data_IF_051776550836
#
_entry.id   IF_051776550836
#
_cell.length_a   1.000
_cell.length_b   1.000
_cell.length_c   1.000
_cell.angle_alpha   90.00
_cell.angle_beta   90.00
_cell.angle_gamma   90.00
#
_symmetry.space_group_name_H-M   'P 1'
#
loop_
_entity.id
_entity.type
_entity.pdbx_description
1 polymer ?
#
# COMPACT_ATOMS: atom_id res chain seq x y z
N UNK A 1 -46.69 -4.23 -4.38
CA UNK A 1 -45.56 -4.64 -3.26
C UNK A 1 -44.46 -3.94 -3.58
N UNK A 2 -43.93 -3.26 -2.16
CA UNK A 2 -42.72 -2.29 -1.93
C UNK A 2 -42.02 -3.06 -1.93
N UNK A 3 -40.91 -2.92 -2.96
CA UNK A 3 -39.23 -3.45 -2.56
C UNK A 3 -38.54 -2.42 -1.47
N UNK A 4 -38.08 -3.26 -0.65
CA UNK A 4 -37.20 -2.80 0.19
C UNK A 4 -35.79 -2.73 -0.67
N UNK A 5 -34.91 -1.95 -0.44
CA UNK A 5 -33.68 -1.35 -0.86
C UNK A 5 -32.68 -0.81 0.23
N UNK A 6 -31.75 -1.64 0.33
CA UNK A 6 -30.53 -1.48 0.90
C UNK A 6 -29.27 -0.45 -0.05
N UNK A 7 -29.10 0.60 0.44
CA UNK A 7 -27.21 0.74 -0.67
C UNK A 7 -26.43 0.93 0.53
N UNK A 8 -25.08 0.29 0.30
CA UNK A 8 -23.66 0.56 1.21
C UNK A 8 -23.44 2.05 1.15
N UNK A 9 -23.13 2.55 2.42
CA UNK A 9 -22.95 4.09 2.21
C UNK A 9 -21.26 4.02 1.71
N UNK A 10 -21.24 4.76 0.17
CA UNK A 10 -19.84 4.16 -0.38
C UNK A 10 -18.74 4.73 0.37
N UNK A 11 -18.92 6.06 0.92
CA UNK A 11 -17.55 6.82 1.64
C UNK A 11 -17.25 5.72 3.04
N UNK A 12 -18.11 5.14 3.85
CA UNK A 12 -18.05 4.20 4.88
C UNK A 12 -17.04 3.20 3.98
N UNK A 13 -17.35 2.23 2.79
CA UNK A 13 -16.99 1.23 2.71
C UNK A 13 -15.35 1.76 2.07
N UNK A 14 -15.57 3.30 1.37
CA UNK A 14 -13.80 3.54 0.58
C UNK A 14 -13.38 3.59 2.12
N UNK A 15 -13.95 3.66 2.99
CA UNK A 15 -12.45 4.34 4.48
C UNK A 15 -12.12 2.94 4.86
N UNK A 16 -13.11 2.05 5.00
CA UNK A 16 -12.75 0.50 5.52
C UNK A 16 -12.08 -0.14 4.70
N UNK A 17 -12.05 0.09 3.04
CA UNK A 17 -11.06 -0.60 2.12
C UNK A 17 -9.33 0.39 2.54
N UNK A 18 -9.70 1.32 2.78
CA UNK A 18 -8.59 2.11 2.87
C UNK A 18 -7.51 1.98 4.03
N UNK A 19 -8.59 1.69 4.81
CA UNK A 19 -7.64 1.31 6.63
C UNK A 19 -7.63 0.14 6.62
N UNK A 20 -8.21 -0.68 5.36
CA UNK A 20 -7.90 -2.23 5.85
C UNK A 20 -6.33 -2.95 6.08
N UNK A 21 -6.43 -3.37 7.86
CA UNK A 21 -4.87 -3.47 8.06
C UNK A 21 -4.45 -4.87 7.72
N UNK A 22 -5.45 -5.75 7.01
CA UNK A 22 -4.85 -7.09 6.50
C UNK A 22 -3.93 -6.86 5.25
N UNK A 23 -4.74 -5.84 4.31
CA UNK A 23 -4.73 -5.25 2.99
C UNK A 23 -3.18 -4.64 3.22
N UNK A 24 -3.16 -3.58 4.44
CA UNK A 24 -1.61 -2.81 4.48
C UNK A 24 -0.68 -3.82 4.77
N UNK A 25 -0.70 -5.25 5.90
CA UNK A 25 0.09 -5.56 6.29
C UNK A 25 0.58 -6.24 5.29
N UNK A 26 -0.15 -7.17 4.50
CA UNK A 26 0.08 -7.79 3.38
C UNK A 26 1.11 -7.10 2.09
N UNK A 27 0.81 -5.53 1.59
CA UNK A 27 1.22 -4.80 1.35
C UNK A 27 2.75 -4.75 1.39
N UNK A 28 2.81 -4.15 2.68
CA UNK A 28 3.86 -4.02 3.67
C UNK A 28 4.59 -5.32 3.32
N UNK A 29 4.64 -6.30 3.65
CA UNK A 29 5.23 -7.37 3.56
C UNK A 29 5.96 -7.64 2.66
N UNK A 30 5.07 -7.40 1.10
CA UNK A 30 5.45 -7.87 -0.04
C UNK A 30 6.78 -6.99 -0.54
N UNK A 31 6.47 -5.21 -0.24
CA UNK A 31 7.34 -4.71 -0.34
C UNK A 31 8.85 -4.55 0.21
N UNK A 32 8.81 -5.19 1.76
CA UNK A 32 9.82 -5.32 2.75
C UNK A 32 10.67 -6.89 1.52
N UNK A 33 9.81 -7.70 1.14
CA UNK A 33 10.54 -8.98 0.57
C UNK A 33 11.45 -8.59 -0.49
N UNK A 34 10.52 -7.73 -1.33
CA UNK A 34 11.00 -7.51 -2.72
C UNK A 34 12.44 -6.28 -2.84
N UNK A 35 12.16 -5.40 -1.53
CA UNK A 35 13.40 -4.74 -1.06
C UNK A 35 14.63 -5.65 -0.45
N UNK A 36 14.32 -6.64 -0.36
CA UNK A 36 15.26 -8.23 -0.31
C UNK A 36 16.17 -7.78 1.04
N UNK A 37 16.01 -6.68 2.05
CA UNK A 37 16.37 -5.81 2.82
C UNK A 37 17.62 -5.34 3.08
N UNK A 38 17.97 -4.36 1.58
CA UNK A 38 18.55 -3.31 1.25
C UNK A 38 18.44 -2.37 2.41
N UNK A 39 19.54 -2.08 3.04
CA UNK A 39 19.95 -1.22 4.05
C UNK A 39 19.52 0.23 3.79
N UNK A 40 19.85 0.67 2.58
CA UNK A 40 19.02 1.88 2.55
C UNK A 40 17.35 1.68 1.00
N UNK A 41 17.18 1.13 1.50
CA UNK A 41 15.45 1.10 1.07
C UNK A 41 14.78 0.89 2.56
N UNK A 42 13.92 1.51 2.70
CA UNK A 42 13.13 2.39 3.97
C UNK A 42 11.60 1.97 3.92
N UNK A 43 11.04 0.90 4.10
CA UNK A 43 9.45 0.92 3.94
C UNK A 43 9.00 1.06 5.54
N UNK A 44 7.93 1.84 5.24
CA UNK A 44 6.96 2.20 6.61
C UNK A 44 5.34 2.53 5.98
N UNK A 45 4.55 2.35 7.07
CA UNK A 45 3.20 2.57 7.29
C UNK A 45 2.81 4.45 7.12
N UNK A 46 2.05 5.06 6.64
CA UNK A 46 1.57 6.22 6.69
C UNK A 46 0.12 5.70 6.94
N UNK A 47 -0.51 6.53 8.18
CA UNK A 47 -1.62 5.81 8.63
C UNK A 47 -2.35 7.46 8.39
N UNK A 48 -2.68 8.45 7.42
CA UNK A 48 -3.31 9.36 7.86
C UNK A 48 -4.92 9.43 8.03
N UNK A 49 -5.57 10.32 8.91
CA UNK A 49 -7.54 10.28 9.14
C UNK A 49 -7.73 9.86 7.79
N UNK A 50 -7.61 9.91 6.44
CA UNK A 50 -8.11 9.41 5.29
C UNK A 50 -7.91 8.44 4.85
N UNK A 51 -6.84 7.73 4.89
CA UNK A 51 -6.13 6.80 3.98
C UNK A 51 -5.00 6.30 4.48
N UNK A 52 -4.98 4.82 4.69
CA UNK A 52 -3.27 3.90 5.04
C UNK A 52 -2.86 3.48 3.70
N UNK A 53 -1.35 3.90 3.91
CA UNK A 53 -0.77 3.57 2.77
C UNK A 53 0.79 3.30 3.56
N UNK A 54 1.17 1.94 2.60
CA UNK A 54 2.82 1.56 2.71
C UNK A 54 3.99 2.63 1.80
N UNK A 55 4.78 3.03 2.50
CA UNK A 55 5.64 3.77 1.07
C UNK A 55 7.27 3.54 1.38
N UNK A 56 7.45 3.38 0.39
CA UNK A 56 9.08 2.83 0.08
C UNK A 56 9.88 3.98 -0.42
N UNK A 57 10.82 3.58 0.37
CA UNK A 57 12.09 5.04 -0.21
C UNK A 57 13.29 4.25 -0.62
N UNK A 58 13.79 4.94 -1.35
CA UNK A 58 15.22 4.85 -1.88
C UNK A 58 16.55 6.31 -2.49
N UNK A 59 17.91 6.36 -1.67
CA UNK A 59 18.32 7.18 -2.44
C UNK A 59 18.43 7.43 -4.07
N UNK A 60 18.26 8.59 -4.67
CA UNK A 60 17.72 8.80 -5.88
C UNK A 60 19.06 8.12 -6.57
N UNK A 61 19.88 8.00 -6.36
CA UNK A 61 21.74 7.49 -6.62
C UNK A 61 21.44 6.14 -6.87
N UNK A 62 20.53 5.68 -6.48
CA UNK A 62 20.30 3.76 -5.99
C UNK A 62 19.08 3.89 -7.39
N UNK A 63 18.04 4.56 -7.16
CA UNK A 63 16.54 4.51 -8.50
C UNK A 63 17.58 4.86 -9.22
N UNK A 64 18.28 5.84 -10.10
CA UNK A 64 18.71 6.07 -10.91
C UNK A 64 19.41 5.23 -12.39
N UNK A 65 20.22 4.23 -10.99
CA UNK A 65 20.90 3.20 -11.53
C UNK A 65 20.27 2.00 -11.47
N UNK A 66 19.32 1.94 -10.96
CA UNK A 66 18.90 0.42 -10.50
C UNK A 66 17.71 -0.16 -10.86
N UNK A 67 16.58 1.32 -10.84
CA UNK A 67 14.96 1.04 -10.73
C UNK A 67 14.70 0.52 -10.09
N UNK A 68 14.96 0.36 -8.74
CA UNK A 68 14.50 -0.66 -7.52
C UNK A 68 13.27 -0.42 -6.94
N UNK A 69 12.80 0.67 -6.73
CA UNK A 69 11.37 1.26 -6.33
C UNK A 69 10.77 1.01 -7.53
N UNK A 70 10.81 1.61 -8.65
CA UNK A 70 9.95 0.82 -10.15
C UNK A 70 9.86 -0.63 -9.98
N UNK A 71 11.13 -1.10 -9.71
CA UNK A 71 11.14 -3.20 -9.55
C UNK A 71 9.73 -3.44 -8.60
N UNK A 72 10.04 -2.80 -7.74
CA UNK A 72 9.44 -3.12 -6.51
C UNK A 72 8.07 -3.00 -6.52
N UNK A 73 7.59 -2.01 -7.26
CA UNK A 73 6.91 -1.51 -7.77
C UNK A 73 5.71 -2.38 -8.36
N UNK A 74 6.13 -3.02 -9.48
CA UNK A 74 6.16 -3.87 -10.41
C UNK A 74 5.42 -5.34 -9.87
N UNK A 75 5.67 -5.64 -8.41
CA UNK A 75 5.75 -7.17 -7.94
C UNK A 75 5.42 -7.01 -6.61
N UNK A 76 4.57 -6.04 -6.89
CA UNK A 76 3.45 -5.82 -5.42
C UNK A 76 1.89 -5.94 -6.39
N UNK A 77 1.19 -7.02 -5.79
CA UNK A 77 -0.11 -7.01 -6.23
C UNK A 77 -1.16 -6.94 -4.69
N UNK A 78 -2.03 -6.61 -5.09
CA UNK A 78 -2.99 -6.14 -4.08
C UNK A 78 -4.23 -7.55 -4.01
#
# INVERSE_FOLDING_TARGET
MSNIRFVLNRGNVERQLLHNKALLDNVQAQVERAAAGDPRITVYRNDDARHGNVVATAPVALEAKHGTLTRILGQVSV
#
